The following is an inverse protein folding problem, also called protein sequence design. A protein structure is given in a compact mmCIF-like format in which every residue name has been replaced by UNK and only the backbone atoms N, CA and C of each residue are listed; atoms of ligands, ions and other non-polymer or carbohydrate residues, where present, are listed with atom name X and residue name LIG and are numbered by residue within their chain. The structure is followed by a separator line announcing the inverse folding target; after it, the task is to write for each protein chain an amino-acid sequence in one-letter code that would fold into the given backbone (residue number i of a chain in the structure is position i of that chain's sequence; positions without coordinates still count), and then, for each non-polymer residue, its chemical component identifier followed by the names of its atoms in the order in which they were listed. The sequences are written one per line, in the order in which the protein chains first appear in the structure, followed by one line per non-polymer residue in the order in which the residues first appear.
data_IF_390440433451
#
_entry.id   IF_390440433451
#
_cell.length_a   1.000
_cell.length_b   1.000
_cell.length_c   1.000
_cell.angle_alpha   90.00
_cell.angle_beta   90.00
_cell.angle_gamma   90.00
#
_symmetry.space_group_name_H-M   'P 1'
#
loop_
_entity.id
_entity.type
_entity.pdbx_description
1 polymer ?
#
# COMPACT_ATOMS: atom_id res chain seq x y z
N UNK A 1 -7.84 -12.11 -41.98
CA UNK A 1 -8.74 -11.85 -41.07
C UNK A 1 -8.71 -11.05 -39.78
N UNK A 2 -9.14 -10.60 -38.85
CA UNK A 2 -8.91 -9.41 -38.35
C UNK A 2 -8.55 -10.33 -37.10
N UNK A 3 -7.38 -9.58 -36.23
CA UNK A 3 -6.50 -9.54 -34.93
C UNK A 3 -7.77 -9.69 -34.09
N UNK A 4 -7.00 -10.60 -33.37
CA UNK A 4 -7.74 -10.92 -31.36
C UNK A 4 -7.71 -9.52 -31.12
N UNK A 5 -8.58 -9.15 -30.60
CA UNK A 5 -9.23 -7.93 -29.80
C UNK A 5 -9.76 -8.27 -28.62
N UNK A 6 -9.07 -8.18 -27.14
CA UNK A 6 -9.98 -8.32 -26.02
C UNK A 6 -11.22 -7.05 -25.85
N UNK A 7 -12.30 -7.48 -25.50
CA UNK A 7 -13.43 -6.04 -25.24
C UNK A 7 -13.40 -5.37 -24.75
N UNK A 8 -12.21 -6.16 -23.41
CA UNK A 8 -11.94 -4.89 -21.66
C UNK A 8 -10.54 -4.31 -21.87
N UNK A 9 -10.16 -4.31 -22.86
CA UNK A 9 -9.05 -4.36 -22.51
C UNK A 9 -8.41 -2.67 -22.70
N UNK A 10 -9.54 -1.85 -22.45
CA UNK A 10 -9.57 -0.57 -22.30
C UNK A 10 -9.67 -0.25 -20.33
N UNK A 11 -10.62 -1.00 -20.06
CA UNK A 11 -10.67 -1.57 -18.16
C UNK A 11 -9.96 -2.15 -17.85
N UNK A 12 -9.00 -2.96 -18.71
CA UNK A 12 -7.55 -3.67 -17.66
C UNK A 12 -6.19 -2.31 -17.56
N UNK A 13 -5.79 -1.64 -18.70
CA UNK A 13 -5.35 -0.57 -18.79
C UNK A 13 -5.68 0.08 -17.59
N UNK A 14 -6.53 0.75 -17.48
CA UNK A 14 -7.48 1.75 -16.25
C UNK A 14 -6.95 0.95 -14.83
N UNK A 15 -7.34 -0.39 -14.45
CA UNK A 15 -6.66 -1.12 -13.84
C UNK A 15 -5.29 -1.00 -13.46
N UNK A 16 -4.47 -1.07 -14.28
CA UNK A 16 -3.11 -0.94 -14.47
C UNK A 16 -2.88 -0.33 -13.57
N UNK A 17 -2.89 0.92 -14.13
CA UNK A 17 -2.87 2.75 -13.44
C UNK A 17 -3.72 2.79 -12.08
N UNK A 18 -4.50 2.45 -11.78
CA UNK A 18 -5.09 2.27 -10.74
C UNK A 18 -4.12 1.49 -9.81
N UNK A 19 -3.89 0.40 -10.12
CA UNK A 19 -2.79 -0.20 -8.66
C UNK A 19 -1.38 -0.04 -8.91
N UNK A 20 -0.96 1.32 -9.78
CA UNK A 20 0.50 1.44 -9.25
C UNK A 20 0.41 3.03 -9.01
N UNK A 21 -0.81 3.85 -8.59
CA UNK A 21 -1.16 4.23 -7.79
C UNK A 21 -1.47 3.88 -6.68
N UNK A 22 -2.03 3.27 -6.76
CA UNK A 22 -1.98 2.65 -5.15
C UNK A 22 -0.78 1.80 -4.41
N UNK A 23 0.04 1.70 -5.06
CA UNK A 23 0.90 1.03 -4.76
C UNK A 23 1.95 1.84 -4.47
N UNK A 24 1.75 3.34 -5.22
CA UNK A 24 2.95 4.70 -4.95
C UNK A 24 2.55 5.11 -3.82
N UNK A 25 1.06 5.04 -3.22
CA UNK A 25 0.43 6.01 -2.40
C UNK A 25 0.61 4.89 -1.19
N UNK A 26 0.99 3.29 -1.02
CA UNK A 26 1.34 2.75 -0.16
C UNK A 26 2.87 2.69 0.42
N UNK A 27 3.38 3.40 -1.12
CA UNK A 27 5.00 3.54 -0.66
C UNK A 27 5.07 4.94 -0.05
N UNK A 28 4.16 5.80 -0.30
CA UNK A 28 4.21 6.82 0.54
C UNK A 28 3.76 7.01 2.13
N UNK A 29 2.86 6.02 2.54
CA UNK A 29 2.61 5.71 3.75
C UNK A 29 3.57 5.20 4.71
N UNK A 30 4.16 4.22 3.40
CA UNK A 30 5.50 3.59 4.15
C UNK A 30 6.18 4.56 4.97
N UNK A 31 6.85 5.60 4.13
CA UNK A 31 7.82 6.47 4.71
C UNK A 31 6.99 7.92 5.52
N UNK A 32 6.23 7.77 5.57
CA UNK A 32 5.36 8.22 6.57
C UNK A 32 5.72 8.08 7.86
N UNK A 33 4.77 6.59 8.03
CA UNK A 33 5.21 5.96 9.59
C UNK A 33 6.83 5.73 9.28
N UNK A 34 7.66 5.51 8.70
CA UNK A 34 8.84 5.54 9.09
C UNK A 34 9.79 6.23 9.57
N UNK A 35 8.80 7.79 9.19
CA UNK A 35 8.88 8.69 9.79
C UNK A 35 8.75 8.90 11.34
N UNK A 36 7.48 8.43 11.52
CA UNK A 36 7.00 8.65 12.65
C UNK A 36 7.06 8.22 13.66
N UNK A 37 7.81 6.42 13.13
CA UNK A 37 8.66 6.28 14.15
C UNK A 37 10.07 6.33 14.74
N UNK A 38 10.75 6.85 13.76
CA UNK A 38 11.72 7.89 14.00
C UNK A 38 11.48 8.72 15.00
N UNK A 39 10.61 9.45 15.05
CA UNK A 39 10.31 10.45 15.69
C UNK A 39 9.95 10.17 17.23
N UNK A 40 9.74 8.67 17.55
CA UNK A 40 8.68 8.26 18.38
C UNK A 40 9.80 7.99 19.43
N UNK A 41 10.97 7.26 18.26
CA UNK A 41 12.72 6.60 18.89
C UNK A 41 12.89 7.86 19.36
N UNK A 42 13.34 9.49 18.90
CA UNK A 42 13.81 10.22 19.46
C UNK A 42 12.85 10.87 20.66
N UNK A 43 11.78 10.98 20.94
CA UNK A 43 11.28 11.17 22.08
C UNK A 43 11.56 10.40 23.25
N UNK A 44 11.63 8.75 23.23
CA UNK A 44 12.40 8.08 24.18
C UNK A 44 13.60 8.48 24.52
N UNK A 45 14.68 8.32 23.60
CA UNK A 45 15.80 8.62 23.93
C UNK A 45 15.93 9.88 24.24
N UNK A 46 15.30 11.00 24.19
CA UNK A 46 14.87 12.10 25.26
C UNK A 46 14.62 12.04 26.58
N UNK A 47 13.55 11.31 25.94
CA UNK A 47 12.84 10.83 28.09
C UNK A 47 13.98 10.68 28.93
N UNK A 48 14.22 9.19 28.47
CA UNK A 48 15.83 8.20 28.84
C UNK A 48 17.34 9.29 29.57
N UNK A 49 17.14 10.22 28.64
CA UNK A 49 18.52 11.19 28.71
C UNK A 49 18.31 12.23 29.89
N UNK A 50 16.95 12.62 29.82
CA UNK A 50 16.35 13.88 31.00
C UNK A 50 16.28 12.92 32.24
N UNK A 51 15.75 11.18 32.14
CA UNK A 51 15.56 11.03 33.76
C UNK A 51 16.63 10.01 34.06
N UNK A 52 17.81 10.44 33.33
CA UNK A 52 19.27 10.00 33.56
C UNK A 52 19.76 11.22 34.30
N UNK A 53 19.76 11.92 34.26
CA UNK A 53 19.82 13.39 34.20
C UNK A 53 19.08 13.70 35.69
N UNK A 54 17.92 14.12 35.43
CA UNK A 54 16.75 13.89 36.68
C UNK A 54 17.19 13.11 38.18
N UNK A 55 17.88 11.94 37.47
CA UNK A 55 18.39 11.05 38.68
C UNK A 55 19.95 11.60 39.07
N UNK A 56 20.71 11.97 39.08
CA UNK A 56 21.71 12.74 38.96
C UNK A 56 21.72 13.52 39.93
N UNK A 57 21.15 14.81 39.38
CA UNK A 57 20.42 15.77 40.39
C UNK A 57 19.96 15.29 41.80
N UNK A 58 19.21 14.83 41.46
CA UNK A 58 17.88 14.28 43.39
C UNK A 58 19.47 13.44 43.91
N UNK A 59 20.34 12.68 43.66
CA UNK A 59 21.70 12.27 44.49
C UNK A 59 22.02 13.81 44.60
N UNK A 60 22.36 14.30 44.31
CA UNK A 60 23.39 15.68 44.50
C UNK A 60 22.29 16.57 45.31
N UNK A 61 20.79 16.36 45.59
CA UNK A 61 20.28 17.20 46.35
C UNK A 61 19.64 18.34 45.11
N UNK A 62 18.31 18.07 45.24
CA UNK A 62 17.66 19.06 43.76
C UNK A 62 16.68 20.12 44.76
N UNK A 63 16.78 21.37 43.92
CA UNK A 63 15.90 22.43 44.89
C UNK A 63 14.65 22.42 44.22
N UNK A 64 13.76 22.96 45.26
CA UNK A 64 12.17 22.55 44.72
C UNK A 64 12.08 23.07 43.38
N UNK A 65 12.51 24.52 42.74
CA UNK A 65 12.58 24.78 41.29
C UNK A 65 12.60 24.07 40.38
N UNK A 66 13.83 23.65 40.73
CA UNK A 66 14.63 22.42 39.03
C UNK A 66 13.31 20.93 39.29
N UNK A 67 12.66 20.43 40.58
CA UNK A 67 12.01 19.71 40.39
C UNK A 67 10.37 19.50 40.11
N UNK A 68 10.31 21.41 40.13
CA UNK A 68 9.27 20.85 39.01
C UNK A 68 9.70 21.56 37.59
N UNK A 69 10.59 22.11 37.31
CA UNK A 69 11.08 21.98 35.80
C UNK A 69 10.69 21.01 35.44
N UNK A 70 11.65 19.47 35.94
CA UNK A 70 11.51 18.71 35.59
C UNK A 70 10.16 17.73 35.54
N UNK A 71 9.41 17.51 36.67
CA UNK A 71 7.86 17.34 36.79
C UNK A 71 7.11 18.14 35.52
N UNK A 72 7.06 19.60 34.92
CA UNK A 72 6.35 20.31 34.03
C UNK A 72 6.92 19.51 32.48
N UNK A 73 8.27 19.68 32.36
CA UNK A 73 9.08 18.49 30.95
C UNK A 73 8.73 17.21 30.68
N UNK A 74 8.41 16.59 31.59
CA UNK A 74 8.10 14.94 32.13
C UNK A 74 6.83 14.66 31.11
N UNK A 75 6.04 15.68 31.91
CA UNK A 75 4.67 15.91 31.11
C UNK A 75 4.56 16.16 30.08
N UNK A 76 5.21 17.49 29.76
CA UNK A 76 5.35 17.76 28.56
C UNK A 76 5.73 16.70 27.24
N UNK A 77 6.63 16.00 27.46
CA UNK A 77 7.48 14.71 26.92
C UNK A 77 6.06 13.89 26.64
N UNK A 78 5.82 13.15 27.84
CA UNK A 78 4.56 12.04 27.86
C UNK A 78 3.43 12.62 26.78
N UNK A 79 2.85 13.54 26.72
CA UNK A 79 2.12 14.22 26.18
C UNK A 79 2.20 14.47 24.34
N UNK A 80 3.82 14.27 24.31
CA UNK A 80 4.11 14.52 23.35
C UNK A 80 4.31 12.62 22.33
N UNK A 81 4.78 12.41 23.67
CA UNK A 81 4.81 11.10 23.43
C UNK A 81 3.77 10.39 22.41
N UNK A 82 2.62 10.54 23.35
CA UNK A 82 1.04 10.17 23.33
C UNK A 82 0.32 10.69 21.89
N UNK A 83 0.53 11.71 22.32
CA UNK A 83 0.16 12.32 20.46
C UNK A 83 0.63 11.85 19.33
N UNK A 84 2.04 11.28 19.44
CA UNK A 84 2.96 11.10 18.39
C UNK A 84 2.51 9.15 18.27
N UNK A 85 1.68 8.81 19.28
CA UNK A 85 1.43 7.09 19.20
C UNK A 85 0.13 7.57 18.80
N UNK A 86 -0.75 8.11 18.59
CA UNK A 86 -1.86 8.52 17.85
C UNK A 86 -1.55 8.68 16.46
N UNK A 87 -0.93 9.13 15.92
CA UNK A 87 -0.31 9.67 14.52
C UNK A 87 -0.23 8.28 13.90
N UNK A 88 1.34 7.52 14.56
CA UNK A 88 1.24 6.19 14.44
C UNK A 88 0.03 5.79 13.85
N UNK A 89 -0.63 5.40 14.93
CA UNK A 89 -1.90 4.44 14.88
C UNK A 89 -2.93 5.24 13.48
N UNK A 90 -3.16 6.65 13.62
CA UNK A 90 -3.93 6.73 12.20
C UNK A 90 -3.28 6.52 10.98
N UNK A 91 -1.36 6.86 10.74
CA UNK A 91 -1.22 6.06 9.46
C UNK A 91 -1.15 4.66 9.57
N UNK A 92 -0.68 3.67 10.23
CA UNK A 92 -1.07 2.37 10.61
C UNK A 92 -2.25 1.76 9.54
N UNK A 93 -3.38 3.05 10.21
CA UNK A 93 -5.02 2.32 9.53
C UNK A 93 -5.01 2.52 8.27
N UNK A 94 -4.68 3.95 7.76
CA UNK A 94 -4.44 4.17 6.51
C UNK A 94 -3.51 3.14 5.51
N UNK A 95 -2.51 2.32 5.75
CA UNK A 95 -2.05 1.57 5.44
C UNK A 95 -2.61 0.58 5.41
N UNK A 96 -3.32 -0.05 6.48
CA UNK A 96 -4.46 -1.23 6.01
C UNK A 96 -5.30 -0.99 5.19
N UNK A 97 -5.99 0.15 4.71
CA UNK A 97 -7.19 0.71 3.84
C UNK A 97 -6.19 0.46 3.25
N UNK A 98 -5.14 0.88 2.50
CA UNK A 98 -4.20 1.36 0.75
C UNK A 98 -4.10 -0.25 0.92
N UNK A 99 -3.63 -1.30 1.95
CA UNK A 99 -3.46 -2.41 1.27
C UNK A 99 -4.60 -3.32 1.05
N UNK A 100 -5.66 -3.06 1.87
CA UNK A 100 -7.19 -3.66 1.36
C UNK A 100 -7.83 -3.28 0.33
N UNK A 101 -7.45 -1.94 -0.43
CA UNK A 101 -8.39 -1.68 -1.58
C UNK A 101 -6.91 -2.24 -3.16
N UNK A 102 -5.51 -2.21 -2.21
CA UNK A 102 -4.74 -3.19 -3.72
C UNK A 102 -5.14 -4.38 -3.64
N UNK A 103 -5.47 -5.11 -2.62
CA UNK A 103 -5.65 -6.63 -2.88
C UNK A 103 -7.36 -6.84 -3.73
N UNK A 104 -8.12 -5.90 -3.71
CA UNK A 104 -9.32 -5.72 -4.27
C UNK A 104 -8.84 -5.72 -5.96
N UNK A 105 -7.83 -4.81 -6.78
CA UNK A 105 -7.31 -4.35 -7.82
C UNK A 105 -6.93 -5.54 -8.06
N UNK A 106 -5.90 -6.13 -7.46
CA UNK A 106 -5.63 -7.25 -7.95
C UNK A 106 -6.18 -8.64 -8.14
N UNK A 107 -7.69 -8.77 -7.75
CA UNK A 107 -8.37 -9.71 -7.60
C UNK A 107 -9.43 -9.23 -9.25
N UNK A 108 -9.46 -7.93 -9.29
CA UNK A 108 -10.18 -7.25 -10.04
C UNK A 108 -9.62 -8.03 -11.32
N UNK A 109 -8.28 -7.47 -11.30
CA UNK A 109 -7.34 -7.89 -12.79
C UNK A 109 -7.15 -9.07 -12.91
N UNK A 110 -7.17 -10.01 -11.88
CA UNK A 110 -7.25 -11.76 -12.12
C UNK A 110 -8.41 -12.18 -12.74
N UNK A 111 -9.49 -11.20 -12.85
CA UNK A 111 -10.57 -11.69 -13.31
C UNK A 111 -10.28 -11.06 -14.73
N UNK A 112 -10.11 -10.16 -14.97
CA UNK A 112 -10.07 -9.49 -16.28
C UNK A 112 -9.26 -10.49 -17.15
N UNK A 113 -7.78 -11.00 -16.89
CA UNK A 113 -7.22 -11.83 -17.30
C UNK A 113 -8.19 -13.40 -17.70
N UNK A 114 -8.78 -14.03 -16.91
CA UNK A 114 -9.62 -15.19 -17.09
C UNK A 114 -10.27 -14.88 -18.30
N UNK A 115 -11.08 -13.64 -17.89
CA UNK A 115 -11.63 -12.98 -19.37
C UNK A 115 -11.32 -12.88 -20.34
N UNK A 116 -10.28 -12.67 -20.31
CA UNK A 116 -9.17 -12.28 -21.58
C UNK A 116 -8.84 -13.83 -22.40
N UNK A 117 -8.60 -14.28 -21.34
CA UNK A 117 -8.11 -15.77 -21.75
C UNK A 117 -9.11 -16.58 -22.52
N UNK A 118 -10.33 -16.62 -21.86
CA UNK A 118 -11.90 -17.15 -22.28
C UNK A 118 -12.03 -16.80 -23.63
N UNK A 119 -12.10 -15.55 -23.64
CA UNK A 119 -12.30 -14.38 -24.94
C UNK A 119 -11.24 -14.93 -26.36
N UNK A 120 -10.11 -15.42 -25.77
CA UNK A 120 -8.58 -15.83 -26.77
C UNK A 120 -9.28 -17.13 -27.15
N UNK A 121 -9.58 -17.93 -26.11
CA UNK A 121 -9.97 -19.36 -26.37
C UNK A 121 -10.73 -19.54 -27.72
N UNK A 122 -12.03 -18.69 -27.56
CA UNK A 122 -13.29 -18.65 -28.22
C UNK A 122 -12.77 -17.89 -29.55
N UNK A 123 -11.94 -17.06 -29.52
CA UNK A 123 -11.56 -16.36 -31.03
C UNK A 123 -10.27 -17.42 -31.45
N UNK A 124 -9.87 -18.64 -31.16
CA UNK A 124 -8.81 -19.32 -31.64
C UNK A 124 -10.04 -20.38 -31.82
N UNK A 125 -11.23 -20.69 -31.58
CA UNK A 125 -12.00 -21.92 -31.98
C UNK A 125 -12.99 -21.49 -33.29
N UNK A 126 -13.03 -20.32 -33.09
CA UNK A 126 -13.65 -19.94 -34.11
C UNK A 126 -12.84 -19.85 -35.67
N UNK A 127 -11.26 -18.94 -35.26
CA UNK A 127 -10.66 -19.20 -36.35
C UNK A 127 -10.35 -20.92 -36.71
N UNK A 128 -10.25 -21.68 -35.74
CA UNK A 128 -10.10 -23.27 -36.51
C UNK A 128 -10.93 -23.53 -37.39
N UNK A 129 -12.60 -23.22 -37.02
CA UNK A 129 -13.33 -23.81 -37.91
C UNK A 129 -13.38 -22.79 -38.74
N UNK A 130 -13.49 -21.81 -38.97
CA UNK A 130 -12.98 -21.08 -40.10
C UNK A 130 -12.27 -21.47 -41.55
N UNK A 131 -10.94 -21.96 -40.93
CA UNK A 131 -9.66 -22.37 -41.68
C UNK A 131 -10.25 -24.43 -42.45
N UNK A 132 -10.94 -24.91 -41.17
CA UNK A 132 -11.50 -26.31 -41.45
C UNK A 132 -12.59 -26.57 -42.63
N UNK A 133 -13.41 -24.96 -42.38
CA UNK A 133 -14.07 -24.93 -43.66
C UNK A 133 -13.22 -24.56 -45.01
N UNK A 134 -12.75 -23.47 -45.02
CA UNK A 134 -12.01 -23.40 -46.65
C UNK A 134 -11.08 -24.60 -46.47
N UNK A 135 -10.54 -25.41 -45.84
CA UNK A 135 -9.85 -26.66 -46.06
C UNK A 135 -11.04 -27.30 -46.89
N UNK A 136 -12.02 -27.98 -46.37
CA UNK A 136 -13.02 -28.62 -46.68
C UNK A 136 -13.93 -28.29 -48.34
N UNK A 137 -14.02 -26.43 -48.21
CA UNK A 137 -14.47 -25.91 -49.57
C UNK A 137 -13.65 -26.22 -51.02
N UNK A 138 -12.04 -26.12 -50.13
CA UNK A 138 -10.75 -26.08 -50.87
C UNK A 138 -11.04 -27.61 -51.68
N UNK A 139 -11.28 -28.45 -50.35
CA UNK A 139 -11.22 -30.36 -51.22
C UNK A 139 -12.14 -30.67 -51.30
N UNK A 140 -13.57 -29.92 -52.37
CA UNK A 140 -14.80 -29.88 -52.80
C UNK A 140 -14.73 -29.68 -54.00
N UNK A 141 -13.18 -28.82 -54.25
CA UNK A 141 -13.56 -28.14 -55.32
C UNK A 141 -14.52 -26.70 -55.71
N UNK A 142 -15.12 -26.24 -54.87
CA UNK A 142 -15.97 -24.99 -54.59
C UNK A 142 -15.21 -24.17 -54.18
N UNK A 143 -14.20 -23.61 -55.77
CA UNK A 143 -13.52 -22.08 -55.63
C UNK A 143 -13.98 -21.81 -57.21
#
# INVERSE_FOLDING_TARGET
MKKFEFTLQRLQEVKEMEEEQKRAELSGLDKEMAGLLDHQGRLHEMFEAQTSEYNKECKRGIGKADLKSYGDYFEYLNEEMAAQQTLIEECQERINICRQELLKLINEQKVLERMKDEQLAEYNAELQKSFDKEIEDFMQGRL
#
